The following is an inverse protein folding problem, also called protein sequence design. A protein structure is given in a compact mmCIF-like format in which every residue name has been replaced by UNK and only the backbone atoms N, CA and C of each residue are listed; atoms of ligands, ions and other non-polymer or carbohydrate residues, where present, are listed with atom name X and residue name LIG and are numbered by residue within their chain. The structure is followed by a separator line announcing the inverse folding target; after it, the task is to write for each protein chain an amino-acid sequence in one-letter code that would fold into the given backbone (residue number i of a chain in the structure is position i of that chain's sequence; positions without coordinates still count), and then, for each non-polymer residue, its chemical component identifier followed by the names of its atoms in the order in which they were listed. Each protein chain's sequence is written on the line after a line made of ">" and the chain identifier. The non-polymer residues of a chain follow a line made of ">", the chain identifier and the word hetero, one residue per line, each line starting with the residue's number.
data_IF_347190586522
#
_entry.id   IF_347190586522
#
_cell.length_a   1.000
_cell.length_b   1.000
_cell.length_c   1.000
_cell.angle_alpha   90.00
_cell.angle_beta   90.00
_cell.angle_gamma   90.00
#
_symmetry.space_group_name_H-M   'P 1'
#
loop_
_entity.id
_entity.type
_entity.pdbx_description
1 polymer ?
#
# COMPACT_ATOMS: atom_id res chain seq x y z
N UNK A 1 -22.28 -4.28 5.15
CA UNK A 1 -20.83 -4.58 6.36
C UNK A 1 -20.43 -2.16 6.04
N UNK A 2 -20.35 -2.16 7.24
CA UNK A 2 -20.36 -0.55 7.41
C UNK A 2 -18.64 -0.43 7.37
N UNK A 3 -18.36 0.40 6.94
CA UNK A 3 -16.66 0.64 6.97
C UNK A 3 -16.43 1.27 8.54
N UNK A 4 -16.29 0.97 9.84
CA UNK A 4 -16.16 2.09 11.01
C UNK A 4 -14.21 1.39 11.34
N UNK A 5 -13.75 2.22 11.89
CA UNK A 5 -12.49 1.68 12.63
C UNK A 5 -12.48 0.98 13.53
N UNK A 6 -13.72 0.49 13.86
CA UNK A 6 -14.03 -0.81 15.13
C UNK A 6 -14.39 -1.76 14.84
N UNK A 7 -14.94 -1.74 13.38
CA UNK A 7 -15.55 -3.26 12.33
C UNK A 7 -14.25 -4.24 12.98
N UNK A 8 -14.59 -5.73 13.03
CA UNK A 8 -13.63 -6.56 12.81
C UNK A 8 -13.28 -6.72 11.44
N UNK A 9 -12.08 -7.53 11.53
CA UNK A 9 -11.41 -7.58 9.96
C UNK A 9 -11.02 -9.00 10.35
N UNK A 10 -11.12 -9.76 8.82
CA UNK A 10 -10.79 -10.86 8.97
C UNK A 10 -9.07 -11.11 8.96
N UNK A 11 -8.61 -10.72 10.30
CA UNK A 11 -6.85 -11.00 10.16
C UNK A 11 -6.25 -12.47 10.05
N UNK A 12 -7.45 -13.72 10.22
CA UNK A 12 -6.93 -14.69 9.20
C UNK A 12 -6.76 -14.89 7.74
N UNK A 13 -7.93 -14.12 7.04
CA UNK A 13 -7.95 -14.31 5.80
C UNK A 13 -7.10 -12.91 4.90
N UNK A 14 -6.46 -12.17 5.54
CA UNK A 14 -5.23 -11.28 5.72
C UNK A 14 -4.41 -11.86 5.58
N UNK A 15 -4.05 -11.92 6.93
CA UNK A 15 -2.34 -12.99 6.96
C UNK A 15 -2.23 -14.07 5.96
N UNK A 16 -3.19 -15.07 5.51
CA UNK A 16 -2.96 -15.99 4.48
C UNK A 16 -2.88 -15.55 2.80
N UNK A 17 -3.87 -14.28 2.76
CA UNK A 17 -3.85 -13.56 1.55
C UNK A 17 -2.36 -12.88 1.47
N UNK A 18 -1.43 -12.36 2.34
CA UNK A 18 -0.64 -11.46 2.55
C UNK A 18 0.56 -12.73 2.23
N UNK A 19 0.48 -14.16 2.85
CA UNK A 19 1.52 -14.76 2.62
C UNK A 19 1.01 -15.71 1.04
N UNK A 20 -0.03 -15.33 0.57
CA UNK A 20 0.17 -15.93 -1.14
C UNK A 20 1.11 -14.74 -1.94
N UNK A 21 0.56 -13.89 -1.71
CA UNK A 21 1.39 -12.23 -2.36
C UNK A 21 2.85 -12.81 -2.40
N UNK A 22 2.98 -12.91 -0.81
CA UNK A 22 4.98 -13.60 -0.48
C UNK A 22 5.34 -14.08 -1.02
N UNK A 23 4.66 -15.33 -1.75
CA UNK A 23 5.14 -16.67 -1.73
C UNK A 23 5.27 -16.18 -4.07
N UNK A 24 4.46 -15.36 -4.68
CA UNK A 24 4.42 -14.76 -5.66
C UNK A 24 6.18 -13.54 -5.70
N UNK A 25 5.95 -12.88 -5.05
CA UNK A 25 7.58 -12.09 -5.11
C UNK A 25 8.06 -13.48 -4.57
N UNK A 26 8.35 -14.12 -3.88
CA UNK A 26 9.78 -14.85 -3.72
C UNK A 26 9.74 -15.94 -5.33
N UNK A 27 8.73 -16.17 -6.00
CA UNK A 27 8.30 -16.92 -7.11
C UNK A 27 9.52 -15.98 -8.48
N UNK A 28 9.10 -14.77 -8.64
CA UNK A 28 9.76 -13.85 -9.45
C UNK A 28 10.89 -13.24 -8.42
N UNK A 29 11.50 -13.48 -7.63
CA UNK A 29 13.06 -13.53 -7.42
C UNK A 29 13.93 -14.94 -7.79
N UNK A 30 13.41 -16.22 -7.38
CA UNK A 30 14.25 -17.28 -7.80
C UNK A 30 13.86 -16.74 -9.34
N UNK A 31 13.40 -16.30 -10.35
CA UNK A 31 12.97 -16.40 -11.78
C UNK A 31 14.40 -15.17 -12.30
N UNK A 32 14.91 -14.47 -10.73
CA UNK A 32 15.64 -13.60 -11.04
C UNK A 32 15.00 -12.17 -11.37
N UNK A 33 14.20 -11.45 -10.88
CA UNK A 33 13.75 -10.06 -10.38
C UNK A 33 14.24 -10.12 -8.60
N UNK A 34 14.97 -9.24 -8.59
CA UNK A 34 14.98 -9.20 -7.28
C UNK A 34 13.79 -8.39 -6.42
N UNK A 35 13.83 -8.60 -4.82
CA UNK A 35 13.05 -7.74 -4.51
C UNK A 35 12.64 -6.54 -4.54
N UNK A 36 13.85 -6.11 -4.55
CA UNK A 36 14.19 -4.35 -4.76
C UNK A 36 13.98 -3.49 -5.75
N UNK A 37 13.15 -4.49 -6.73
CA UNK A 37 12.96 -4.26 -8.38
C UNK A 37 11.47 -5.31 -8.56
N UNK A 38 10.79 -4.99 -7.11
CA UNK A 38 9.49 -5.07 -7.59
C UNK A 38 8.47 -4.03 -6.51
N UNK A 39 7.86 -3.82 -7.28
CA UNK A 39 6.36 -2.92 -6.20
C UNK A 39 5.21 -3.93 -6.49
N UNK A 40 4.90 -3.18 -5.15
CA UNK A 40 3.33 -4.21 -4.97
C UNK A 40 2.02 -3.05 -5.21
N UNK A 41 1.43 -3.28 -5.79
CA UNK A 41 0.50 -2.17 -5.64
C UNK A 41 -1.45 -2.47 -6.01
N UNK A 42 -2.20 -1.81 -6.09
CA UNK A 42 -3.27 -2.10 -5.71
C UNK A 42 -4.32 -1.06 -5.26
N UNK A 43 -5.60 -1.52 -5.75
CA UNK A 43 -6.74 -0.44 -5.49
C UNK A 43 -7.91 -0.85 -4.33
N UNK A 44 -8.47 -0.22 -3.45
CA UNK A 44 -9.27 -0.13 -2.47
C UNK A 44 -8.73 -1.71 -1.70
N UNK A 45 -9.33 -2.54 -1.92
CA UNK A 45 -8.52 -4.18 -1.02
C UNK A 45 -7.86 -4.80 -1.05
N UNK A 46 -7.41 -4.23 -2.47
CA UNK A 46 -6.02 -4.94 -3.24
C UNK A 46 -5.08 -3.71 -2.58
N UNK A 47 -5.04 -2.87 -2.43
CA UNK A 47 -4.43 -1.24 -1.46
C UNK A 47 -3.93 -1.72 -0.58
N UNK A 48 -4.81 -2.25 0.11
CA UNK A 48 -5.04 -2.42 1.79
C UNK A 48 -3.83 -4.01 1.73
N UNK A 49 -4.39 -4.67 1.18
CA UNK A 49 -3.73 -6.04 1.15
C UNK A 49 -2.27 -5.88 0.42
N UNK A 50 -1.74 -5.21 -0.40
CA UNK A 50 -0.45 -4.31 -0.87
C UNK A 50 0.46 -3.96 0.02
N UNK A 51 -0.07 -2.65 1.05
CA UNK A 51 0.38 -2.09 2.07
C UNK A 51 0.61 -3.32 3.15
N UNK A 52 0.05 -3.89 3.50
CA UNK A 52 0.20 -4.96 4.83
C UNK A 52 1.18 -6.00 3.95
N UNK A 53 1.22 -6.54 3.26
CA UNK A 53 2.14 -7.51 2.73
C UNK A 53 3.72 -6.92 2.62
N UNK A 54 3.56 -5.68 1.99
CA UNK A 54 4.58 -5.07 1.72
C UNK A 54 5.06 -4.62 3.25
N UNK A 55 4.42 -4.20 4.12
CA UNK A 55 4.67 -3.49 5.57
C UNK A 55 5.52 -4.89 6.57
N UNK A 56 5.12 -6.37 6.09
CA UNK A 56 4.96 -7.28 7.11
C UNK A 56 6.48 -8.28 6.32
N UNK A 57 6.35 -8.11 5.13
CA UNK A 57 6.95 -8.58 3.87
C UNK A 57 9.05 -8.44 4.64
N UNK A 58 9.43 -9.98 4.12
CA UNK A 58 10.79 -9.61 5.23
C UNK A 58 11.93 -9.38 4.10
N UNK A 59 11.56 -9.55 2.71
CA UNK A 59 11.96 -8.85 1.65
C UNK A 59 11.72 -7.41 1.41
N UNK A 60 12.94 -6.61 1.60
CA UNK A 60 12.70 -5.00 1.24
C UNK A 60 12.31 -5.00 -0.18
N UNK A 61 11.37 -4.63 -0.89
CA UNK A 61 10.67 -4.07 -1.87
C UNK A 61 11.02 -3.13 -2.44
N UNK A 62 10.79 -2.54 -4.32
CA UNK A 62 11.18 -1.57 -4.38
C UNK A 62 9.97 -0.04 -4.26
N UNK A 63 8.72 -0.74 -3.54
CA UNK A 63 7.74 0.33 -2.86
C UNK A 63 6.60 -0.19 -2.98
N UNK A 64 5.41 0.50 -3.20
CA UNK A 64 3.87 0.36 -2.50
C UNK A 64 3.26 1.28 -3.51
N UNK A 65 2.24 1.07 -4.39
CA UNK A 65 1.36 2.18 -4.80
C UNK A 65 -0.03 1.29 -4.62
N UNK A 66 -0.87 2.62 -3.78
CA UNK A 66 -1.91 2.15 -2.73
C UNK A 66 -2.79 3.28 -2.93
N UNK A 67 -4.19 2.59 -3.87
CA UNK A 67 -4.99 3.98 -4.49
C UNK A 67 -6.10 3.48 -3.26
N UNK A 68 -7.07 3.93 -2.75
CA UNK A 68 -8.23 4.81 -2.15
C UNK A 68 -8.81 3.32 -1.69
N UNK A 69 -7.44 3.24 -0.47
CA UNK A 69 -7.51 2.24 0.70
C UNK A 69 -7.27 2.42 1.91
N UNK A 70 -7.10 1.67 2.67
CA UNK A 70 -7.10 1.86 3.94
C UNK A 70 -5.97 0.60 4.28
N UNK A 71 -4.98 1.23 5.69
CA UNK A 71 -3.89 -0.32 6.24
C UNK A 71 -4.78 -1.31 7.27
N UNK A 72 -4.96 -2.03 6.68
CA UNK A 72 -5.51 -3.56 7.35
C UNK A 72 -5.25 -3.86 9.11
N UNK A 73 -5.98 -4.37 9.44
CA UNK A 73 -5.04 -4.57 10.68
C UNK A 73 -4.42 -3.38 11.74
N UNK A 74 -4.09 -2.23 11.19
CA UNK A 74 -3.22 -1.12 11.37
C UNK A 74 -2.99 -0.81 13.44
N UNK A 75 -3.78 -1.61 14.44
CA UNK A 75 -4.02 -1.42 15.43
C UNK A 75 -2.67 -2.11 15.81
N UNK A 76 -1.87 -3.30 15.06
CA UNK A 76 -0.94 -4.12 15.12
C UNK A 76 0.83 -3.67 14.76
N UNK A 77 0.33 -2.47 14.10
CA UNK A 77 1.45 -1.54 13.65
C UNK A 77 2.06 -0.89 14.80
N UNK A 78 3.20 -0.56 15.29
CA UNK A 78 4.36 -0.60 14.40
C UNK A 78 5.07 -2.36 14.65
N UNK A 79 4.12 -3.40 15.99
CA UNK A 79 5.15 -4.44 16.16
C UNK A 79 4.84 -5.48 14.65
N UNK A 80 4.31 -5.37 14.30
CA UNK A 80 3.79 -6.51 12.83
C UNK A 80 4.79 -5.85 11.62
N UNK A 81 5.28 -4.80 11.79
CA UNK A 81 6.25 -4.22 10.46
C UNK A 81 7.48 -5.34 10.28
N UNK A 82 7.79 -5.56 9.18
CA UNK A 82 9.51 -6.20 9.48
C UNK A 82 10.46 -5.50 9.32
N UNK A 83 10.42 -4.32 10.28
CA UNK A 83 11.26 -3.23 10.53
C UNK A 83 12.03 -2.65 9.17
N UNK A 84 11.63 -3.37 7.80
CA UNK A 84 12.24 -2.07 6.75
C UNK A 84 11.58 -0.46 7.04
N UNK A 85 12.53 0.47 7.00
CA UNK A 85 12.37 1.86 6.83
C UNK A 85 12.34 2.40 5.53
N UNK A 86 12.88 1.89 4.50
CA UNK A 86 13.16 2.31 3.38
C UNK A 86 11.99 1.63 2.45
N UNK A 87 10.51 1.81 2.66
CA UNK A 87 10.13 1.91 1.37
C UNK A 87 9.46 2.60 1.23
N UNK A 88 9.33 3.07 -0.05
CA UNK A 88 8.74 4.44 -1.08
C UNK A 88 7.02 3.74 -1.05
N UNK A 89 6.29 4.86 -0.58
CA UNK A 89 4.95 4.47 -0.87
C UNK A 89 4.26 5.86 -1.76
N UNK A 90 3.53 5.42 -2.70
CA UNK A 90 2.50 6.46 -2.60
C UNK A 90 1.44 5.89 -2.45
N UNK A 91 0.78 6.86 -1.82
CA UNK A 91 -0.53 6.69 -1.30
C UNK A 91 -1.64 7.50 -2.20
N UNK A 92 -3.01 7.29 -2.82
CA UNK A 92 -3.61 8.11 -3.50
C UNK A 92 -5.20 7.95 -2.93
N UNK A 93 -5.70 8.69 -2.98
CA UNK A 93 -7.21 8.92 -2.77
C UNK A 93 -8.31 9.67 -3.45
N UNK A 94 -10.02 9.20 -3.40
CA UNK A 94 -10.54 10.49 -4.18
C UNK A 94 -11.25 11.14 -3.20
N UNK A 95 -11.43 12.34 -3.07
CA UNK A 95 -11.77 13.16 -2.46
C UNK A 95 -13.47 13.01 -1.84
N UNK A 96 -14.41 12.70 -2.96
CA UNK A 96 -15.39 12.43 -3.29
C UNK A 96 -15.86 10.36 -3.31
N UNK A 97 -14.68 9.73 -2.58
CA UNK A 97 -14.88 8.59 -2.42
C UNK A 97 -16.03 7.94 -1.27
N UNK A 98 -17.31 7.50 -1.56
CA UNK A 98 -18.60 7.40 -0.68
C UNK A 98 -18.41 5.88 -0.22
N UNK A 99 -17.41 5.19 -0.76
CA UNK A 99 -16.78 3.33 -0.55
C UNK A 99 -15.94 3.31 0.51
N UNK A 100 -14.59 4.27 0.89
CA UNK A 100 -13.73 4.33 1.46
C UNK A 100 -13.43 5.66 1.37
N UNK A 101 -13.94 6.04 2.85
CA UNK A 101 -13.86 7.93 3.03
C UNK A 101 -12.56 8.19 2.98
N UNK A 102 -12.23 9.31 2.57
CA UNK A 102 -10.86 9.71 2.67
C UNK A 102 -10.29 10.10 4.27
N UNK A 103 -11.01 9.69 5.15
CA UNK A 103 -10.62 10.20 6.49
C UNK A 103 -9.77 8.70 6.78
N UNK A 104 -10.27 7.37 6.14
CA UNK A 104 -9.28 6.40 5.92
C UNK A 104 -7.67 6.08 5.34
N UNK A 105 -8.36 6.91 4.47
CA UNK A 105 -6.36 7.41 3.60
C UNK A 105 -5.91 8.13 4.18
N UNK A 106 -6.51 9.33 5.06
CA UNK A 106 -5.57 10.13 6.08
C UNK A 106 -5.29 9.44 7.37
N UNK A 107 -6.19 8.57 8.02
CA UNK A 107 -5.39 7.65 9.20
C UNK A 107 -4.06 7.16 8.55
N UNK A 108 -4.88 5.87 7.03
CA UNK A 108 -3.65 5.34 6.93
C UNK A 108 -1.95 5.83 7.12
N UNK A 109 -2.12 7.36 6.03
CA UNK A 109 -0.82 7.65 5.26
C UNK A 109 -0.45 8.33 7.13
N UNK A 110 -1.30 8.90 7.85
CA UNK A 110 -0.37 9.37 9.52
C UNK A 110 -0.26 8.12 9.67
N UNK A 111 -1.00 6.84 10.11
CA UNK A 111 0.14 5.56 10.55
C UNK A 111 0.81 5.16 10.13
N UNK A 112 1.28 5.22 8.84
CA UNK A 112 2.71 4.44 8.07
C UNK A 112 3.91 5.71 8.43
N UNK A 113 4.01 7.23 8.91
CA UNK A 113 4.50 7.73 8.95
C UNK A 113 5.76 7.50 10.53
N UNK A 114 4.42 6.10 11.02
CA UNK A 114 4.93 5.89 12.35
C UNK A 114 6.34 4.36 12.25
N UNK A 115 6.27 3.61 10.97
CA UNK A 115 6.29 2.58 10.02
C UNK A 115 7.63 2.62 9.41
N UNK A 116 7.49 3.27 8.42
CA UNK A 116 8.52 4.00 7.25
C UNK A 116 9.03 5.05 7.49
N UNK A 117 10.39 5.24 6.79
CA UNK A 117 10.63 6.88 6.95
C UNK A 117 9.61 7.68 6.20
N UNK A 118 9.37 9.07 6.70
CA UNK A 118 8.29 10.09 6.32
C UNK A 118 8.50 10.35 5.10
N UNK A 119 10.07 10.71 4.58
CA UNK A 119 10.64 11.44 3.55
C UNK A 119 9.95 10.30 2.24
N UNK A 120 9.82 9.10 2.56
CA UNK A 120 9.39 8.10 1.72
C UNK A 120 8.07 7.80 1.36
N UNK A 121 7.25 8.47 1.69
CA UNK A 121 5.68 8.23 1.93
C UNK A 121 5.03 10.00 0.93
N UNK A 122 4.98 9.63 0.18
CA UNK A 122 3.77 10.64 -0.91
C UNK A 122 2.05 10.26 -0.74
N UNK A 123 1.08 10.90 -0.10
CA UNK A 123 0.06 10.92 -0.03
C UNK A 123 -0.91 11.96 -0.86
N UNK A 124 -1.21 11.71 -2.23
CA UNK A 124 -2.30 12.38 -3.08
C UNK A 124 -3.58 12.36 -2.98
N UNK A 125 -4.55 13.57 -3.07
CA UNK A 125 -5.70 13.29 -2.95
C UNK A 125 -6.15 13.98 -4.44
N UNK A 126 -7.10 13.56 -4.63
CA UNK A 126 -7.82 14.10 -6.17
C UNK A 126 -9.26 14.56 -5.82
N UNK A 127 -9.56 16.21 -5.86
CA UNK A 127 -10.84 16.48 -5.88
C UNK A 127 -11.69 15.88 -7.46
N UNK A 128 -12.70 15.93 -6.40
CA UNK A 128 -14.33 15.15 -7.41
C UNK A 128 -13.98 13.91 -7.86
N UNK A 129 -12.61 13.35 -7.39
CA UNK A 129 -12.50 11.72 -7.82
C UNK A 129 -13.15 10.66 -6.68
N UNK A 130 -14.25 9.76 -7.00
CA UNK A 130 -14.50 9.14 -6.15
C UNK A 130 -14.52 7.63 -5.92
N UNK A 131 -15.36 6.44 -5.65
CA UNK A 131 -14.20 5.41 -5.35
C UNK A 131 -13.98 4.57 -6.97
N UNK A 132 -12.86 5.59 -7.77
CA UNK A 132 -12.50 5.54 -8.96
C UNK A 132 -11.26 5.37 -9.05
N UNK A 133 -10.24 5.48 -10.50
CA UNK A 133 -9.01 6.46 -10.80
C UNK A 133 -9.63 7.20 -11.39
N UNK A 134 -8.13 8.10 -12.00
CA UNK A 134 -8.24 9.28 -12.95
C UNK A 134 -6.98 9.36 -13.97
N UNK A 135 -6.72 9.89 -14.54
CA UNK A 135 -5.40 9.79 -15.31
C UNK A 135 -4.77 10.80 -14.71
N UNK A 136 -4.57 12.11 -14.08
CA UNK A 136 -3.81 12.76 -12.79
C UNK A 136 -3.62 11.93 -12.01
N UNK A 137 -4.07 11.05 -11.28
CA UNK A 137 -3.47 9.31 -10.47
C UNK A 137 -2.83 8.71 -11.23
N UNK A 138 -2.83 8.14 -12.42
CA UNK A 138 -2.10 7.52 -12.91
C UNK A 138 -0.98 8.17 -13.89
N UNK A 139 -1.13 9.33 -13.72
CA UNK A 139 0.37 9.86 -14.01
C UNK A 139 1.23 10.53 -12.72
N UNK A 140 0.75 10.39 -11.54
CA UNK A 140 1.56 9.95 -10.41
C UNK A 140 1.95 8.55 -10.14
N UNK A 141 1.36 7.56 -10.60
CA UNK A 141 1.55 5.98 -10.53
C UNK A 141 2.82 5.83 -11.66
N UNK A 142 2.37 6.65 -12.81
CA UNK A 142 3.24 6.36 -13.68
C UNK A 142 5.31 6.78 -13.24
N UNK A 143 5.19 8.37 -12.70
CA UNK A 143 6.36 9.24 -12.05
C UNK A 143 6.85 8.05 -10.59
N UNK A 144 5.91 7.48 -10.28
CA UNK A 144 6.43 6.92 -8.98
C UNK A 144 7.17 5.50 -8.97
N UNK A 145 6.39 4.77 -10.56
CA UNK A 145 7.18 3.52 -11.16
C UNK A 145 9.05 3.96 -11.61
N UNK A 146 8.43 5.53 -12.47
CA UNK A 146 9.65 5.52 -13.08
C UNK A 146 11.01 6.09 -12.55
N UNK A 147 10.67 6.34 -11.19
CA UNK A 147 11.52 6.86 -10.22
C UNK A 147 12.15 5.85 -9.61
N UNK A 148 11.64 4.91 -8.90
CA UNK A 148 11.37 3.73 -8.10
C UNK A 148 12.43 2.29 -9.17
N UNK A 149 11.88 2.21 -9.89
CA UNK A 149 12.27 1.13 -10.92
C UNK A 149 13.04 1.86 -12.49
N UNK A 150 13.99 2.50 -12.23
CA UNK A 150 15.04 3.29 -13.46
C UNK A 150 15.39 2.16 -14.11
N UNK A 151 15.38 2.10 -15.33
CA UNK A 151 16.13 1.47 -16.55
C UNK A 151 17.78 0.91 -15.75
N UNK A 152 17.72 -0.53 -16.24
CA UNK A 152 19.27 -0.61 -15.80
C UNK A 152 19.63 -1.19 -16.98
#
# INVERSE_FOLDING_TARGET
>A
MGLSTDSPEDESGIKRAAENITAIIEHEAKNGIPPHRIILGGFSQGGALSLYTALTCQHQLAGVVALSCWLPLHKSFPSASSGHKNLPILQCHGEMDPMIPLQFGDMTAKKLKYIVNPQLITFKTFPGLSHSSSPQEMAAVKEFIEKYLPRI
#
